data_IF_545434293847
#
_entry.id   IF_545434293847
#
_cell.length_a   1.000
_cell.length_b   1.000
_cell.length_c   1.000
_cell.angle_alpha   90.00
_cell.angle_beta   90.00
_cell.angle_gamma   90.00
#
_symmetry.space_group_name_H-M   'P 1'
#
loop_
_entity.id
_entity.type
_entity.pdbx_description
1 polymer ?
#
# COMPACT_ATOMS: atom_id res chain seq x y z
N UNK A 1 14.87 40.79 38.32
CA UNK A 1 15.90 40.85 37.03
C UNK A 1 16.83 39.94 36.77
N UNK A 2 16.63 38.86 36.55
CA UNK A 2 18.29 38.40 35.14
C UNK A 2 17.06 37.27 34.72
N UNK A 3 16.75 37.90 33.75
CA UNK A 3 16.27 36.88 32.38
C UNK A 3 17.56 36.55 31.87
N UNK A 4 17.66 35.02 32.27
CA UNK A 4 19.04 34.62 31.62
C UNK A 4 18.52 33.31 30.29
N UNK A 5 18.57 34.23 28.86
CA UNK A 5 19.60 33.42 27.50
C UNK A 5 18.39 32.35 26.57
N UNK A 6 18.26 32.93 25.53
CA UNK A 6 17.56 32.06 24.79
C UNK A 6 18.35 30.80 23.87
N UNK A 7 18.13 29.43 23.63
CA UNK A 7 18.28 28.96 22.42
C UNK A 7 17.69 28.17 22.08
N UNK A 8 17.29 27.89 20.87
CA UNK A 8 16.39 27.35 20.09
C UNK A 8 16.50 25.57 20.25
N UNK A 9 15.33 24.87 20.47
CA UNK A 9 15.06 23.60 19.77
C UNK A 9 13.83 23.26 18.98
N UNK A 10 13.47 23.31 17.81
CA UNK A 10 12.27 23.08 17.74
C UNK A 10 12.95 21.89 16.49
N UNK A 11 13.37 20.88 17.33
CA UNK A 11 13.95 19.95 16.15
C UNK A 11 14.09 18.40 17.11
N UNK A 12 12.80 18.15 17.59
CA UNK A 12 12.68 16.43 17.03
C UNK A 12 11.51 16.63 15.75
N UNK A 13 12.63 16.98 14.72
CA UNK A 13 12.97 15.38 14.26
C UNK A 13 11.95 14.67 13.69
N UNK A 14 10.97 15.23 12.87
CA UNK A 14 10.22 14.06 11.86
C UNK A 14 10.87 13.20 11.09
N UNK A 15 11.60 12.69 11.68
CA UNK A 15 11.93 10.75 11.34
C UNK A 15 10.38 9.76 11.53
N UNK A 16 9.52 10.37 11.11
CA UNK A 16 8.17 9.30 11.34
C UNK A 16 7.83 9.54 10.17
N UNK A 17 8.16 10.44 8.91
CA UNK A 17 7.57 10.56 7.53
C UNK A 17 7.61 9.57 6.98
N UNK A 18 8.22 8.79 7.25
CA UNK A 18 8.76 7.35 6.19
C UNK A 18 7.87 6.17 6.96
N UNK A 19 7.84 6.37 8.33
CA UNK A 19 6.64 5.35 8.25
C UNK A 19 5.23 5.45 8.33
N UNK A 20 4.59 6.10 8.44
CA UNK A 20 3.23 6.72 6.98
C UNK A 20 3.28 6.51 6.00
N UNK A 21 4.37 6.59 5.20
CA UNK A 21 4.52 6.42 3.90
C UNK A 21 4.32 4.99 3.73
N UNK A 22 5.16 3.92 4.35
CA UNK A 22 4.75 2.01 4.37
C UNK A 22 3.58 2.00 4.87
N UNK A 23 2.97 1.97 5.63
CA UNK A 23 1.35 1.96 6.23
C UNK A 23 0.23 1.83 5.38
N UNK A 24 0.64 3.80 4.80
CA UNK A 24 -0.40 4.36 3.46
C UNK A 24 -0.09 3.04 2.21
N UNK A 25 0.81 2.74 2.37
CA UNK A 25 1.45 1.71 1.09
C UNK A 25 0.73 0.49 1.70
N UNK A 26 0.83 -0.06 2.54
CA UNK A 26 0.41 -1.50 2.66
C UNK A 26 -1.05 -0.89 2.50
N UNK A 27 -2.07 -0.26 3.30
CA UNK A 27 -3.00 -0.29 3.47
C UNK A 27 -3.58 0.21 1.82
N UNK A 28 -2.85 0.82 0.94
CA UNK A 28 -3.20 0.86 -0.54
C UNK A 28 -3.71 -0.66 -1.23
N UNK A 29 -2.53 -1.19 -0.98
CA UNK A 29 -2.16 -2.55 -1.53
C UNK A 29 -3.53 -3.64 -1.10
N UNK A 30 -4.16 -3.60 -0.03
CA UNK A 30 -5.14 -4.26 0.78
C UNK A 30 -6.30 -3.85 0.39
N UNK A 31 -6.67 -2.14 0.22
CA UNK A 31 -7.62 -2.05 -0.76
C UNK A 31 -7.74 -1.92 -2.03
N UNK A 32 -6.62 -2.47 -2.67
CA UNK A 32 -6.66 -2.81 -4.14
C UNK A 32 -6.81 -4.50 -4.15
N UNK A 33 -6.27 -5.30 -3.88
CA UNK A 33 -6.28 -6.71 -3.48
C UNK A 33 -7.61 -7.15 -3.18
N UNK A 34 -8.52 -6.09 -2.21
CA UNK A 34 -10.21 -6.78 -1.88
C UNK A 34 -11.00 -6.18 -3.44
N UNK A 35 -10.40 -5.00 -3.96
CA UNK A 35 -10.89 -4.57 -5.03
C UNK A 35 -11.21 -5.92 -6.28
N UNK A 36 -9.36 -6.48 -6.54
CA UNK A 36 -9.36 -7.45 -7.45
C UNK A 36 -9.84 -8.40 -6.85
N UNK A 37 -10.26 -9.33 -5.88
CA UNK A 37 -10.80 -10.13 -5.26
C UNK A 37 -12.27 -10.31 -5.54
N UNK A 38 -12.71 -9.21 -5.02
CA UNK A 38 -14.63 -8.75 -5.26
C UNK A 38 -14.51 -8.87 -7.09
N UNK A 39 -13.71 -8.30 -7.77
CA UNK A 39 -14.13 -8.20 -8.91
C UNK A 39 -14.14 -9.70 -9.82
N UNK A 40 -12.90 -10.54 -8.90
CA UNK A 40 -12.75 -12.23 -9.65
C UNK A 40 -14.44 -12.78 -9.40
N UNK A 41 -14.65 -12.50 -8.35
CA UNK A 41 -16.06 -13.08 -7.45
C UNK A 41 -17.01 -12.63 -8.52
N UNK A 42 -17.05 -11.63 -8.51
CA UNK A 42 -18.36 -11.32 -9.41
C UNK A 42 -18.09 -11.32 -11.17
N UNK A 43 -16.87 -11.76 -11.88
CA UNK A 43 -16.60 -12.42 -13.08
C UNK A 43 -16.15 -11.47 -14.00
N UNK A 44 -15.66 -10.30 -13.07
CA UNK A 44 -15.32 -8.91 -13.83
C UNK A 44 -14.24 -8.97 -14.26
N UNK A 45 -13.32 -9.37 -13.71
CA UNK A 45 -11.76 -10.35 -14.27
C UNK A 45 -11.32 -11.44 -15.00
N UNK A 46 -11.14 -10.89 -16.82
CA UNK A 46 -10.96 -12.05 -17.61
C UNK A 46 -9.43 -11.94 -17.48
N UNK A 47 -8.22 -11.49 -17.22
CA UNK A 47 -7.54 -11.14 -17.17
C UNK A 47 -6.19 -11.76 -16.54
N UNK A 48 -5.21 -11.88 -16.60
CA UNK A 48 -4.17 -12.68 -15.01
C UNK A 48 -4.62 -12.13 -14.18
N UNK A 49 -4.79 -12.21 -12.85
CA UNK A 49 -4.75 -11.18 -11.40
C UNK A 49 -3.88 -10.79 -11.33
N UNK A 50 -2.27 -10.91 -11.44
CA UNK A 50 -1.04 -10.27 -11.39
C UNK A 50 -1.25 -9.04 -12.07
N UNK A 51 -1.41 -9.11 -13.28
CA UNK A 51 -1.72 -7.78 -14.62
C UNK A 51 -2.94 -6.88 -13.74
N UNK A 52 -3.93 -7.31 -13.27
CA UNK A 52 -5.13 -6.26 -12.92
C UNK A 52 -4.51 -5.81 -11.89
N UNK A 53 -3.64 -6.21 -10.77
CA UNK A 53 -3.63 -6.02 -9.51
C UNK A 53 -2.39 -4.92 -9.54
N UNK A 54 -1.06 -5.40 -10.62
CA UNK A 54 0.24 -4.10 -10.89
C UNK A 54 -1.00 -3.02 -10.98
N UNK A 55 -1.51 -3.01 -12.28
CA UNK A 55 -2.23 -1.39 -13.22
C UNK A 55 -3.07 -1.00 -12.33
N UNK A 56 -3.73 -1.55 -11.05
CA UNK A 56 -4.67 -0.77 -10.18
C UNK A 56 -4.04 -0.06 -9.02
N UNK A 57 -2.23 -1.07 -8.47
CA UNK A 57 -1.13 -0.66 -7.66
C UNK A 57 -0.97 0.71 -8.69
N UNK A 58 -0.51 0.50 -9.65
CA UNK A 58 -0.06 1.45 -10.30
C UNK A 58 -1.11 3.27 -10.30
N UNK A 59 -1.71 2.79 -10.16
CA UNK A 59 -3.30 4.02 -10.83
C UNK A 59 -3.30 4.45 -8.86
N UNK A 60 -2.92 4.27 -8.18
CA UNK A 60 -2.53 4.20 -6.67
C UNK A 60 -1.66 4.88 -6.10
N UNK A 61 -0.77 4.75 -7.29
CA UNK A 61 1.06 4.99 -7.15
C UNK A 61 1.14 4.64 -6.11
N UNK A 62 1.91 2.92 -6.03
CA UNK A 62 2.29 1.78 -5.18
C UNK A 62 2.82 1.17 -6.63
N UNK A 63 3.92 1.25 -6.04
CA UNK A 63 4.79 0.04 -6.90
C UNK A 63 5.70 -0.84 -6.12
N UNK A 64 4.77 -1.68 -6.05
CA UNK A 64 5.70 -3.30 -6.62
C UNK A 64 6.66 -3.84 -6.82
N UNK A 65 7.69 -5.07 -6.37
CA UNK A 65 8.20 -5.59 -7.43
C UNK A 65 7.04 -6.83 -7.81
N UNK A 66 7.25 -7.14 -8.89
CA UNK A 66 6.41 -8.54 -9.76
C UNK A 66 6.36 -9.41 -8.78
N UNK A 67 7.16 -9.99 -8.34
CA UNK A 67 7.20 -11.02 -7.62
C UNK A 67 6.30 -11.30 -6.34
N UNK A 68 6.32 -9.87 -5.73
CA UNK A 68 5.17 -9.46 -4.71
C UNK A 68 3.57 -9.34 -5.02
N UNK A 69 3.73 -8.81 -6.28
CA UNK A 69 2.52 -8.75 -6.91
C UNK A 69 1.82 -10.26 -7.35
N UNK A 70 2.47 -11.25 -7.89
CA UNK A 70 2.80 -12.61 -8.04
C UNK A 70 2.15 -13.45 -6.69
N UNK A 71 3.28 -12.93 -5.25
CA UNK A 71 2.46 -13.21 -3.74
C UNK A 71 0.76 -13.18 -3.53
N UNK A 72 0.46 -12.12 -3.92
CA UNK A 72 -0.99 -10.77 -3.54
C UNK A 72 -1.85 -11.73 -4.20
N UNK A 73 -1.49 -11.83 -5.77
CA UNK A 73 -2.39 -12.34 -6.89
C UNK A 73 -2.99 -14.29 -6.32
N UNK A 74 -1.54 -14.96 -5.75
CA UNK A 74 -2.05 -15.97 -5.15
C UNK A 74 -3.26 -16.01 -4.25
N UNK A 75 -2.88 -15.13 -3.54
CA UNK A 75 -3.38 -15.47 -1.69
C UNK A 75 -4.86 -14.92 -2.45
N UNK A 76 -5.28 -14.12 -3.62
CA UNK A 76 -6.82 -13.20 -3.73
C UNK A 76 -7.18 -14.32 -4.72
N UNK A 77 -6.53 -15.29 -5.59
CA UNK A 77 -7.05 -16.49 -5.80
C UNK A 77 -7.19 -17.49 -5.24
N UNK A 78 -6.22 -17.88 -3.88
CA UNK A 78 -6.75 -18.70 -3.02
C UNK A 78 -8.22 -18.69 -2.63
N UNK A 79 -8.30 -17.34 -1.88
CA UNK A 79 -9.00 -16.26 -0.97
C UNK A 79 -10.79 -16.42 -1.87
N UNK A 80 -11.07 -16.43 -3.36
CA UNK A 80 -11.80 -16.30 -4.31
C UNK A 80 -12.26 -18.09 -4.19
N UNK A 81 -11.36 -18.58 -4.14
CA UNK A 81 -11.57 -20.46 -4.36
C UNK A 81 -12.19 -20.96 -3.17
N UNK A 82 -12.45 -20.76 -2.23
CA UNK A 82 -12.91 -21.33 -0.77
C UNK A 82 -14.55 -21.13 -0.80
#
# INVERSE_FOLDING_TARGET
MTDDTPFQNPAHGTDDDTQLDEIETAASVDEVAEEVRDAIRHGEVEDDVSDVLEERLEEVGVHLRPETIDDIADDIENDVSH
#
